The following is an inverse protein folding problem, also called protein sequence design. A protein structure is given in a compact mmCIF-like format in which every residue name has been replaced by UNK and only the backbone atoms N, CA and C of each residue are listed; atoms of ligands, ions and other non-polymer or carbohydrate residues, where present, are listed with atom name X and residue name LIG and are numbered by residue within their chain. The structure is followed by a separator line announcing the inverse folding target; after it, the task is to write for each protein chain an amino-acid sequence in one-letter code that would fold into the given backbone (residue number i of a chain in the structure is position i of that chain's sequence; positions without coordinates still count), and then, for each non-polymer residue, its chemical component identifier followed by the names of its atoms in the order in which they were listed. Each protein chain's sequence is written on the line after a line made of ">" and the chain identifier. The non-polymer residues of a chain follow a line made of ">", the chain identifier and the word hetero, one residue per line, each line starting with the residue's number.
data_IF_907429357311
#
_entry.id   IF_907429357311
#
_cell.length_a   1.000
_cell.length_b   1.000
_cell.length_c   1.000
_cell.angle_alpha   90.00
_cell.angle_beta   90.00
_cell.angle_gamma   90.00
#
_symmetry.space_group_name_H-M   'P 1'
#
loop_
_entity.id
_entity.type
_entity.pdbx_description
1 polymer ?
#
# COMPACT_ATOMS: atom_id res chain seq x y z
N UNK A 1 57.12 7.12 -5.09
CA UNK A 1 58.24 6.25 -4.26
C UNK A 1 57.23 4.96 -3.21
N UNK A 2 58.33 4.21 -3.01
CA UNK A 2 57.42 2.87 -2.79
C UNK A 2 56.94 2.65 -1.51
N UNK A 3 55.98 1.92 -1.06
CA UNK A 3 55.85 0.79 0.11
C UNK A 3 54.97 -0.48 -0.32
N UNK A 4 55.42 -1.34 -1.12
CA UNK A 4 55.98 -2.85 -0.39
C UNK A 4 55.10 -4.20 0.12
N UNK A 5 55.39 -5.27 -0.01
CA UNK A 5 54.64 -6.65 0.13
C UNK A 5 53.70 -6.88 0.18
N UNK A 6 53.08 -8.12 -0.46
CA UNK A 6 53.39 -9.76 0.02
C UNK A 6 52.95 -10.65 -0.88
N UNK A 7 53.70 -11.80 -1.35
CA UNK A 7 52.71 -12.87 -2.30
C UNK A 7 53.14 -13.83 -1.74
N UNK A 8 52.08 -14.69 -1.56
CA UNK A 8 52.50 -16.12 -0.98
C UNK A 8 50.74 -17.05 -1.09
N UNK A 9 50.68 -18.13 -1.68
CA UNK A 9 49.95 -19.42 -2.27
C UNK A 9 49.30 -20.49 -1.18
N UNK A 10 48.23 -20.56 -2.37
CA UNK A 10 47.98 -22.27 -2.00
C UNK A 10 47.68 -22.95 -0.52
N UNK A 11 46.61 -23.92 -0.12
CA UNK A 11 46.44 -24.90 -0.22
C UNK A 11 45.05 -25.40 0.24
N UNK A 12 43.74 -26.32 -0.18
CA UNK A 12 42.79 -26.82 0.41
C UNK A 12 42.79 -27.73 1.04
N UNK A 13 41.92 -28.41 2.50
CA UNK A 13 40.92 -29.60 2.19
C UNK A 13 39.68 -29.20 2.27
N UNK A 14 38.80 -30.21 1.54
CA UNK A 14 38.47 -31.20 1.30
C UNK A 14 37.20 -31.47 2.49
N UNK A 15 35.83 -31.52 2.06
CA UNK A 15 34.60 -32.19 2.41
C UNK A 15 34.12 -32.89 3.93
N UNK A 16 33.17 -32.97 4.23
CA UNK A 16 32.28 -33.55 5.07
C UNK A 16 30.99 -33.03 4.66
N UNK A 17 30.11 -34.21 4.31
CA UNK A 17 28.76 -34.31 4.11
C UNK A 17 27.81 -34.66 5.53
N UNK A 18 27.00 -34.59 6.51
CA UNK A 18 26.37 -35.48 6.79
C UNK A 18 24.80 -35.19 7.48
N UNK A 19 24.07 -36.02 6.75
CA UNK A 19 22.38 -36.14 6.59
C UNK A 19 22.24 -37.29 7.53
N UNK A 20 21.21 -37.75 8.50
CA UNK A 20 20.48 -38.28 8.96
C UNK A 20 18.98 -39.01 8.34
N UNK A 21 19.46 -39.93 8.38
CA UNK A 21 18.88 -41.07 7.39
C UNK A 21 17.24 -41.56 8.09
N UNK A 22 16.34 -41.76 7.49
CA UNK A 22 14.78 -42.89 7.02
C UNK A 22 15.62 -43.93 7.42
N UNK A 23 14.51 -44.89 8.22
CA UNK A 23 14.27 -46.03 8.15
C UNK A 23 12.98 -47.14 9.10
N UNK A 24 12.06 -46.85 9.57
CA UNK A 24 10.91 -48.30 9.19
C UNK A 24 11.36 -48.96 10.19
N UNK A 25 9.39 -49.16 11.08
CA UNK A 25 9.15 -50.68 11.54
C UNK A 25 7.93 -49.86 11.37
N UNK A 26 7.06 -50.36 9.95
CA UNK A 26 6.05 -51.77 10.25
C UNK A 26 5.41 -52.60 11.28
N UNK A 27 4.01 -52.27 11.19
CA UNK A 27 3.10 -52.94 10.61
C UNK A 27 1.99 -53.64 12.44
N UNK A 28 0.97 -53.03 12.17
CA UNK A 28 -0.69 -53.58 12.22
C UNK A 28 -1.36 -52.94 12.62
N UNK A 29 -2.77 -53.26 11.44
CA UNK A 29 -3.94 -52.51 11.48
C UNK A 29 -4.76 -53.33 12.78
N UNK A 30 -6.10 -52.44 12.87
CA UNK A 30 -7.58 -53.11 12.82
C UNK A 30 -7.92 -51.75 13.75
N UNK A 31 -8.95 -51.49 12.90
CA UNK A 31 -10.97 -51.29 13.20
C UNK A 31 -10.78 -50.70 14.08
N UNK A 32 -11.78 -49.63 14.31
CA UNK A 32 -13.28 -49.53 14.95
C UNK A 32 -13.88 -48.49 16.40
N UNK A 33 -13.98 -47.24 15.91
CA UNK A 33 -15.28 -46.72 17.01
C UNK A 33 -15.06 -46.31 18.03
N UNK A 34 -14.70 -44.91 18.10
CA UNK A 34 -16.06 -43.89 19.05
C UNK A 34 -15.62 -44.42 20.47
N UNK A 35 -15.49 -43.75 21.68
CA UNK A 35 -15.95 -43.11 22.82
C UNK A 35 -15.24 -41.56 23.43
N UNK A 36 -16.53 -41.15 23.18
CA UNK A 36 -16.21 -39.25 23.99
C UNK A 36 -16.43 -39.62 25.51
N UNK A 37 -15.08 -39.10 25.45
CA UNK A 37 -14.82 -38.93 27.28
C UNK A 37 -15.13 -37.78 27.54
N UNK A 38 -15.96 -36.60 27.53
CA UNK A 38 -15.30 -35.71 28.53
C UNK A 38 -15.03 -35.50 29.50
N UNK A 39 -13.71 -34.91 30.02
CA UNK A 39 -13.11 -34.22 30.79
C UNK A 39 -12.52 -32.50 30.71
N UNK A 40 -14.18 -32.01 31.47
CA UNK A 40 -14.42 -30.86 32.06
C UNK A 40 -12.91 -30.10 32.81
N UNK A 41 -11.66 -29.81 31.64
CA UNK A 41 -11.01 -29.39 32.19
C UNK A 41 -11.25 -27.87 32.83
N UNK A 42 -11.85 -27.96 34.39
CA UNK A 42 -12.19 -26.10 34.51
C UNK A 42 -10.57 -25.47 34.24
N UNK A 43 -9.99 -24.95 33.36
CA UNK A 43 -9.39 -23.35 33.91
C UNK A 43 -9.67 -22.49 34.13
N UNK A 44 -8.59 -21.87 35.37
CA UNK A 44 -8.78 -21.14 36.65
C UNK A 44 -9.08 -19.65 35.96
N UNK A 45 -9.77 -18.97 35.74
CA UNK A 45 -9.41 -17.25 34.81
C UNK A 45 -9.36 -16.85 35.72
N UNK A 46 -8.28 -16.62 36.43
CA UNK A 46 -8.00 -15.08 37.50
C UNK A 46 -6.51 -14.26 36.78
N UNK A 47 -6.18 -14.25 35.91
CA UNK A 47 -5.35 -12.67 35.43
C UNK A 47 -5.93 -12.18 33.83
N UNK A 48 -6.97 -11.27 33.87
CA UNK A 48 -7.30 -10.24 32.91
C UNK A 48 -6.06 -9.09 33.14
N UNK A 49 -5.13 -9.11 32.35
CA UNK A 49 -4.01 -7.77 32.45
C UNK A 49 -4.86 -6.88 31.91
N UNK A 50 -5.11 -5.49 31.98
CA UNK A 50 -5.63 -4.45 31.55
C UNK A 50 -4.66 -4.52 29.68
N UNK A 51 -5.46 -4.60 29.08
CA UNK A 51 -5.08 -4.08 27.56
C UNK A 51 -5.15 -2.94 27.34
N UNK A 52 -3.63 -2.73 27.61
CA UNK A 52 -3.14 -0.83 27.01
C UNK A 52 -3.53 -1.30 25.35
N UNK A 53 -4.71 -0.22 25.44
CA UNK A 53 -5.14 0.12 23.91
C UNK A 53 -4.30 1.45 24.13
N UNK A 54 -2.95 1.59 23.13
CA UNK A 54 -2.24 2.61 22.57
C UNK A 54 -3.15 3.18 21.36
N UNK A 55 -3.91 4.17 21.45
CA UNK A 55 -4.71 4.47 20.05
C UNK A 55 -3.64 5.37 19.63
N UNK A 56 -2.92 4.75 18.59
CA UNK A 56 -2.86 5.84 17.59
C UNK A 56 -3.55 6.91 17.36
N UNK A 57 -2.75 7.68 17.11
CA UNK A 57 -3.74 9.38 16.79
C UNK A 57 -4.67 8.94 15.18
N UNK A 58 -6.15 9.15 15.55
CA UNK A 58 -7.47 8.54 15.10
C UNK A 58 -6.84 10.40 13.91
N UNK A 59 -6.89 9.80 12.58
CA UNK A 59 -7.73 10.63 11.39
C UNK A 59 -8.68 10.81 11.15
N UNK A 60 -9.59 12.06 10.96
CA UNK A 60 -10.57 11.83 9.62
C UNK A 60 -10.30 12.40 8.43
N UNK A 61 -10.66 11.68 7.26
CA UNK A 61 -9.84 11.27 5.91
C UNK A 61 -11.53 11.91 5.14
N UNK A 62 -11.28 13.23 4.29
CA UNK A 62 -13.02 13.31 3.54
C UNK A 62 -11.99 13.31 2.15
N UNK A 63 -12.49 12.44 1.47
CA UNK A 63 -11.35 12.07 -0.17
C UNK A 63 -12.23 12.32 -0.91
N UNK A 64 -12.48 13.86 -1.37
CA UNK A 64 -13.03 14.01 -2.42
C UNK A 64 -12.96 13.93 -3.53
N UNK A 65 -13.59 14.04 -5.01
CA UNK A 65 -13.12 13.89 -6.40
C UNK A 65 -12.91 15.23 -6.50
N UNK A 66 -13.30 16.81 -5.80
CA UNK A 66 -12.01 18.06 -6.18
C UNK A 66 -11.08 18.42 -5.12
N UNK A 67 -11.79 17.73 -4.11
CA UNK A 67 -10.84 18.59 -2.90
C UNK A 67 -10.92 17.50 -1.88
N UNK A 68 -9.67 17.49 -1.05
CA UNK A 68 -9.75 16.17 0.27
C UNK A 68 -9.10 16.96 1.44
N UNK A 69 -9.40 16.43 2.80
CA UNK A 69 -9.18 17.36 3.69
C UNK A 69 -9.11 16.25 4.74
N UNK A 70 -8.37 16.83 6.08
CA UNK A 70 -7.69 15.98 6.81
C UNK A 70 -8.61 16.37 8.17
N UNK A 71 -9.01 15.90 8.98
CA UNK A 71 -9.55 16.24 10.50
C UNK A 71 -8.38 15.73 11.40
N UNK A 72 -8.16 15.76 12.10
CA UNK A 72 -7.88 15.77 14.32
C UNK A 72 -8.39 16.37 15.15
N UNK A 73 -7.85 15.04 16.34
CA UNK A 73 -9.18 15.52 18.02
C UNK A 73 -8.02 16.44 18.56
N UNK A 74 -7.62 17.73 18.48
CA UNK A 74 -6.85 18.47 19.37
C UNK A 74 -7.50 19.18 20.53
N UNK A 75 -7.32 19.26 22.23
CA UNK A 75 -8.09 19.27 23.24
C UNK A 75 -9.31 18.95 23.69
N UNK A 76 -9.41 17.82 22.85
CA UNK A 76 -11.27 16.86 22.51
C UNK A 76 -11.84 17.45 21.60
N UNK A 77 -11.46 18.48 21.20
CA UNK A 77 -12.04 19.48 19.59
C UNK A 77 -11.95 18.93 18.07
N UNK A 78 -13.04 18.33 17.32
CA UNK A 78 -12.66 17.95 15.77
C UNK A 78 -11.78 19.35 15.43
N UNK A 79 -10.71 19.48 14.86
CA UNK A 79 -10.16 20.47 14.04
C UNK A 79 -9.29 19.74 12.75
N UNK A 80 -9.48 20.76 11.70
CA UNK A 80 -9.29 20.66 10.52
C UNK A 80 -7.29 20.88 10.47
N UNK A 81 -6.68 19.93 9.92
CA UNK A 81 -5.56 19.98 9.43
C UNK A 81 -5.02 20.96 8.74
N UNK A 82 -4.05 21.77 8.48
CA UNK A 82 -4.02 22.85 7.64
C UNK A 82 -2.45 21.84 6.83
N UNK A 83 -2.65 21.76 5.57
CA UNK A 83 -1.38 20.97 4.40
C UNK A 83 -0.47 22.02 4.61
N UNK A 84 0.98 21.54 3.99
CA UNK A 84 2.18 22.25 4.04
C UNK A 84 1.75 23.49 3.32
N UNK A 85 1.27 23.71 2.55
CA UNK A 85 0.87 25.20 1.63
C UNK A 85 -0.17 26.14 2.59
N UNK A 86 -0.68 25.87 3.93
CA UNK A 86 -1.10 26.53 4.97
C UNK A 86 -2.68 26.56 4.17
N UNK A 87 -3.07 25.51 3.89
CA UNK A 87 -4.63 25.46 3.00
C UNK A 87 -5.22 24.54 3.89
N UNK A 88 -6.58 24.36 4.47
CA UNK A 88 -7.68 23.38 5.18
C UNK A 88 -8.31 22.52 4.07
N UNK A 89 -7.49 22.31 2.26
CA UNK A 89 -7.87 21.62 2.30
C UNK A 89 -6.99 21.45 0.57
N UNK A 90 -6.71 20.07 0.21
CA UNK A 90 -5.94 19.57 -0.90
C UNK A 90 -6.55 19.65 -2.25
N UNK A 91 -6.30 20.51 -3.13
CA UNK A 91 -7.14 19.41 -4.90
C UNK A 91 -6.78 18.06 -4.44
N UNK A 92 -7.44 17.18 -5.04
CA UNK A 92 -7.50 15.79 -5.63
C UNK A 92 -6.79 15.22 -6.76
N UNK A 93 -5.59 15.89 -6.44
CA UNK A 93 -5.12 15.92 -8.03
C UNK A 93 -3.71 15.38 -7.69
N UNK A 94 -3.38 14.22 -8.56
CA UNK A 94 -1.72 14.32 -8.61
C UNK A 94 -0.94 13.77 -10.18
N UNK A 95 0.15 14.42 -10.07
CA UNK A 95 0.92 15.01 -11.03
C UNK A 95 2.18 14.24 -11.69
N UNK A 96 3.18 13.66 -12.36
CA UNK A 96 3.81 12.71 -12.36
C UNK A 96 4.70 13.30 -13.54
N UNK A 97 5.71 14.33 -13.07
CA UNK A 97 6.77 14.72 -14.16
C UNK A 97 7.71 13.93 -14.58
N UNK A 98 8.24 14.14 -15.79
CA UNK A 98 9.10 13.52 -16.69
C UNK A 98 10.68 12.90 -16.15
N UNK A 99 10.81 13.68 -14.95
CA UNK A 99 11.79 12.64 -14.10
C UNK A 99 11.55 11.96 -13.07
N UNK A 100 10.19 11.69 -13.22
CA UNK A 100 9.46 10.62 -12.08
C UNK A 100 9.20 10.83 -10.97
N UNK A 101 9.66 12.89 -10.55
CA UNK A 101 9.06 12.92 -9.36
C UNK A 101 6.96 12.98 -9.49
N UNK A 102 7.02 12.71 -8.21
CA UNK A 102 5.38 12.70 -7.98
C UNK A 102 5.01 14.26 -7.22
N UNK A 103 4.45 14.92 -7.84
CA UNK A 103 3.16 16.16 -7.24
C UNK A 103 1.83 16.15 -6.86
N UNK A 104 1.74 16.30 -5.97
CA UNK A 104 0.30 16.09 -5.51
C UNK A 104 -0.35 17.84 -4.86
N UNK A 105 -1.86 17.53 -5.36
CA UNK A 105 -2.12 19.09 -4.43
C UNK A 105 -2.13 20.08 -5.38
N UNK A 106 -1.99 21.71 -4.90
CA UNK A 106 -2.00 22.99 -5.31
C UNK A 106 -0.46 22.35 -6.86
N UNK A 107 0.68 21.97 -6.55
CA UNK A 107 1.78 22.22 -7.54
C UNK A 107 1.36 21.21 -8.60
N UNK A 108 0.45 20.10 -8.26
CA UNK A 108 0.20 19.18 -9.57
C UNK A 108 -1.12 20.04 -10.34
N UNK A 109 -1.98 20.67 -9.54
CA UNK A 109 -3.11 21.35 -10.17
C UNK A 109 -2.44 22.53 -11.15
N UNK A 110 -1.56 23.60 -10.74
CA UNK A 110 -0.46 24.50 -11.85
C UNK A 110 -0.05 24.07 -12.91
N UNK A 111 0.57 22.30 -12.96
CA UNK A 111 0.74 22.02 -14.38
C UNK A 111 -0.12 21.15 -14.96
N UNK A 112 -0.95 21.39 -14.64
CA UNK A 112 -2.21 20.24 -15.44
C UNK A 112 -2.15 20.81 -16.80
N UNK A 113 -2.32 22.25 -17.15
CA UNK A 113 -2.40 22.47 -18.52
C UNK A 113 -0.96 22.01 -19.34
N UNK A 114 0.23 22.15 -18.70
CA UNK A 114 1.37 22.22 -19.38
C UNK A 114 1.74 20.58 -19.48
N UNK A 115 1.05 19.81 -18.55
CA UNK A 115 1.87 18.00 -18.47
C UNK A 115 -0.24 17.26 -18.81
N UNK A 116 -0.82 17.81 -19.02
CA UNK A 116 -2.28 16.82 -19.36
C UNK A 116 -2.35 15.67 -18.91
N UNK A 117 -1.30 14.67 -19.95
CA UNK A 117 -1.26 13.28 -19.83
C UNK A 117 -0.94 13.10 -18.73
N UNK A 118 -0.44 13.37 -17.63
CA UNK A 118 0.50 13.25 -16.80
C UNK A 118 -0.11 13.79 -15.42
N UNK A 119 -0.65 14.52 -15.53
CA UNK A 119 -1.85 15.27 -14.23
C UNK A 119 -3.46 14.05 -14.36
N UNK A 120 -3.56 13.95 -13.04
CA UNK A 120 -4.74 12.70 -12.65
C UNK A 120 -5.49 13.97 -11.83
N UNK A 121 -6.34 14.35 -12.34
CA UNK A 121 -7.69 14.63 -11.61
C UNK A 121 -9.11 13.94 -11.87
N UNK A 122 -10.40 14.05 -10.47
CA UNK A 122 -11.40 13.35 -10.56
C UNK A 122 -11.36 11.99 -11.06
N UNK A 123 -9.79 11.27 -10.26
CA UNK A 123 -10.25 9.98 -10.04
C UNK A 123 -10.98 9.35 -9.46
N UNK A 124 -11.38 9.79 -8.43
CA UNK A 124 -12.60 9.15 -7.51
C UNK A 124 -13.99 8.75 -8.40
N UNK A 125 -14.33 8.71 -9.40
CA UNK A 125 -15.26 8.61 -10.37
C UNK A 125 -14.20 7.30 -11.22
N UNK A 126 -13.72 6.89 -11.07
CA UNK A 126 -13.12 5.48 -11.52
C UNK A 126 -12.60 4.68 -10.42
N UNK A 127 -12.58 4.93 -9.45
CA UNK A 127 -12.72 4.07 -8.33
C UNK A 127 -13.81 2.59 -7.85
N UNK A 128 -13.18 1.77 -8.30
CA UNK A 128 -14.70 0.06 -8.11
C UNK A 128 -15.57 0.10 -9.00
N UNK A 129 -15.31 0.67 -10.35
CA UNK A 129 -15.85 1.03 -11.42
C UNK A 129 -15.78 -0.08 -12.18
N UNK A 130 -16.14 -0.67 -13.46
CA UNK A 130 -15.77 -1.28 -14.68
C UNK A 130 -15.32 -0.32 -15.80
N UNK A 131 -14.40 -0.67 -16.54
CA UNK A 131 -14.32 0.28 -18.23
C UNK A 131 -15.92 0.45 -18.58
N UNK A 132 -16.28 -0.30 -18.80
CA UNK A 132 -17.88 0.04 -19.43
C UNK A 132 -18.52 0.48 -19.02
N UNK A 133 -18.68 0.82 -17.66
CA UNK A 133 -19.26 2.09 -17.20
C UNK A 133 -19.16 3.09 -16.90
N UNK A 134 -17.73 3.22 -17.26
CA UNK A 134 -16.85 4.98 -17.42
C UNK A 134 -16.54 5.58 -18.53
N UNK A 135 -17.33 4.82 -19.71
CA UNK A 135 -16.94 5.65 -21.57
C UNK A 135 -17.45 6.88 -21.48
N UNK A 136 -18.21 7.29 -20.72
CA UNK A 136 -18.41 8.92 -20.98
C UNK A 136 -17.24 9.91 -19.75
N UNK A 137 -17.35 9.46 -18.71
CA UNK A 137 -16.49 9.80 -17.36
C UNK A 137 -14.93 9.70 -18.27
N UNK A 138 -13.92 9.18 -19.11
CA UNK A 138 -13.12 8.59 -19.68
C UNK A 138 -12.97 9.66 -20.33
N UNK A 139 -14.27 10.41 -21.49
CA UNK A 139 -14.25 11.45 -22.22
C UNK A 139 -13.89 12.89 -22.18
N UNK A 140 -14.11 13.45 -20.87
CA UNK A 140 -14.09 14.00 -19.73
C UNK A 140 -12.84 14.15 -19.02
N UNK A 141 -11.78 13.80 -19.36
CA UNK A 141 -10.39 13.76 -18.24
C UNK A 141 -9.32 14.06 -19.70
N UNK A 142 -8.10 14.27 -19.31
CA UNK A 142 -7.14 14.83 -20.20
C UNK A 142 -6.29 13.81 -20.11
N UNK A 143 -6.23 12.49 -19.47
CA UNK A 143 -5.13 11.93 -19.57
C UNK A 143 -6.48 10.20 -19.59
N UNK A 144 -5.14 9.19 -20.46
CA UNK A 144 -5.72 8.26 -20.69
C UNK A 144 -5.80 7.11 -19.79
N UNK A 145 -7.03 6.61 -19.99
CA UNK A 145 -8.04 5.70 -19.42
C UNK A 145 -8.33 4.32 -19.71
N UNK A 146 -7.63 3.31 -19.04
CA UNK A 146 -6.90 1.81 -19.83
C UNK A 146 -7.82 0.87 -19.00
N UNK A 147 -8.43 -0.15 -20.04
CA UNK A 147 -8.77 -1.41 -19.15
C UNK A 147 -7.97 -2.09 -19.01
N UNK A 148 -7.73 -2.90 -18.24
CA UNK A 148 -6.88 -4.28 -17.70
C UNK A 148 -7.62 -5.59 -17.84
N UNK A 149 -6.98 -6.83 -17.80
CA UNK A 149 -7.80 -7.76 -18.11
C UNK A 149 -8.59 -8.48 -17.84
N UNK A 150 -9.10 -7.79 -16.29
CA UNK A 150 -10.25 -8.41 -15.45
C UNK A 150 -11.07 -7.07 -15.78
N UNK A 151 -11.13 -6.26 -16.34
CA UNK A 151 -12.10 -5.39 -16.99
C UNK A 151 -12.23 -3.43 -15.83
N UNK A 152 -10.87 -3.95 -15.29
CA UNK A 152 -10.80 -2.78 -13.85
C UNK A 152 -10.51 -1.43 -14.76
N UNK A 153 -10.76 -0.20 -14.42
CA UNK A 153 -10.20 0.74 -15.20
C UNK A 153 -8.66 0.77 -14.07
N UNK A 154 -7.54 1.38 -15.15
CA UNK A 154 -6.12 2.04 -14.68
C UNK A 154 -6.31 3.08 -15.97
N UNK A 155 -4.99 3.56 -15.04
CA UNK A 155 -4.47 5.26 -15.24
C UNK A 155 -3.56 4.89 -16.25
N UNK A 156 -3.67 5.41 -17.44
CA UNK A 156 -2.30 5.30 -18.05
C UNK A 156 -0.94 6.48 -17.97
N UNK A 157 -0.02 6.47 -17.58
CA UNK A 157 1.20 7.34 -17.31
C UNK A 157 2.49 6.96 -17.71
N UNK A 158 2.84 7.69 -19.06
CA UNK A 158 3.38 8.03 -19.87
C UNK A 158 4.86 8.14 -19.12
N UNK A 159 4.96 9.48 -18.51
CA UNK A 159 5.96 10.17 -17.61
C UNK A 159 6.78 8.91 -16.93
N UNK A 160 6.16 8.18 -16.41
CA UNK A 160 7.06 6.68 -15.77
C UNK A 160 6.90 4.88 -16.18
N UNK A 161 6.11 5.22 -17.51
CA UNK A 161 5.87 4.16 -18.34
C UNK A 161 5.26 3.03 -17.87
N UNK A 162 3.73 3.52 -16.73
CA UNK A 162 3.17 2.33 -15.60
C UNK A 162 1.84 2.32 -16.03
N UNK A 163 0.76 1.83 -15.95
CA UNK A 163 -0.54 1.90 -15.88
C UNK A 163 -0.74 1.27 -13.59
N UNK A 164 -1.19 2.68 -13.34
CA UNK A 164 -1.67 3.05 -12.50
C UNK A 164 -3.46 2.52 -11.80
N UNK A 165 -3.03 1.97 -10.78
CA UNK A 165 -4.53 1.86 -10.12
C UNK A 165 -5.34 2.89 -9.91
N UNK A 166 -7.16 2.86 -10.29
CA UNK A 166 -7.52 4.58 -10.15
C UNK A 166 -7.57 4.53 -8.60
N UNK A 167 -7.69 3.36 -7.47
CA UNK A 167 -7.41 3.39 -6.23
C UNK A 167 -5.98 4.19 -5.90
N UNK A 168 -5.35 3.59 -6.25
CA UNK A 168 -3.93 4.11 -5.80
C UNK A 168 -3.64 5.60 -5.81
N UNK A 169 -4.11 6.05 -6.71
CA UNK A 169 -3.53 7.82 -7.46
C UNK A 169 -4.74 8.68 -6.61
N UNK A 170 -5.85 8.18 -6.57
CA UNK A 170 -7.12 8.91 -5.99
C UNK A 170 -6.86 8.78 -4.41
N UNK A 171 -6.49 8.00 -4.02
CA UNK A 171 -6.75 7.79 -2.66
C UNK A 171 -5.52 7.67 -1.57
N UNK A 172 -4.60 6.84 -1.49
CA UNK A 172 -3.07 6.87 -1.41
C UNK A 172 -2.05 8.09 -1.35
N UNK A 173 -2.00 9.04 -2.80
CA UNK A 173 -1.06 9.94 -3.01
C UNK A 173 -1.71 11.10 -2.23
N UNK A 174 -3.08 11.45 -2.59
CA UNK A 174 -3.70 12.35 -1.54
C UNK A 174 -3.37 12.42 -0.01
N UNK A 175 -3.31 11.01 0.47
CA UNK A 175 -2.78 11.02 2.03
C UNK A 175 -1.86 11.16 2.49
N UNK A 176 -0.88 11.03 2.26
CA UNK A 176 0.20 10.70 1.77
C UNK A 176 0.92 12.32 2.16
N UNK A 177 -0.08 13.59 1.49
CA UNK A 177 0.67 14.81 1.35
C UNK A 177 -0.39 15.32 2.19
N UNK A 178 -1.26 14.85 2.38
CA UNK A 178 -2.13 15.54 3.66
C UNK A 178 -1.89 15.56 5.10
N UNK A 179 -0.88 14.37 5.09
CA UNK A 179 -0.67 14.26 6.34
C UNK A 179 0.68 14.06 7.21
N UNK A 180 1.51 14.73 5.67
CA UNK A 180 3.23 15.25 5.82
C UNK A 180 3.01 17.05 6.40
#
# INVERSE_FOLDING_TARGET
>A
MASSSSTAQIITPLTTSSQPSKTVFFGKGLTNSISFSHKKTFINLSKTRPLRVVAEKVVGIDLGTTNSAVGAMEGGKPVIVTNAEGQRTTPSVVAYTKTGDRLVGQIAKRQAVVNPENTFFSVKRFIGRKMSEVDEESKQVSYNVVRDENGNVKLDCPAIGKHLFSWAVGLIENLEKLVS
#
